data_IF_967480165462
#
_entry.id   IF_967480165462
#
_cell.length_a   1.000
_cell.length_b   1.000
_cell.length_c   1.000
_cell.angle_alpha   90.00
_cell.angle_beta   90.00
_cell.angle_gamma   90.00
#
_symmetry.space_group_name_H-M   'P 1'
#
loop_
_entity.id
_entity.type
_entity.pdbx_description
1 polymer ?
#
# COMPACT_ATOMS: atom_id res chain seq x y z
N UNK A 1 3.92 24.99 -13.71
CA UNK A 1 3.46 23.64 -14.59
C UNK A 1 2.15 22.94 -13.82
N UNK A 2 0.90 23.09 -14.00
CA UNK A 2 -0.27 22.97 -12.98
C UNK A 2 -0.54 21.14 -13.39
N UNK A 3 -0.02 19.86 -12.64
CA UNK A 3 0.08 18.74 -12.34
C UNK A 3 -1.86 18.33 -12.52
N UNK A 4 -2.17 18.61 -13.35
CA UNK A 4 -3.39 17.55 -13.45
C UNK A 4 -3.47 16.60 -12.61
N UNK A 5 -4.21 16.77 -11.70
CA UNK A 5 -5.03 15.21 -11.01
C UNK A 5 -6.07 15.20 -12.13
N UNK A 6 -6.07 13.53 -12.39
CA UNK A 6 -7.79 13.11 -12.82
C UNK A 6 -8.38 12.79 -11.77
N UNK A 7 -9.55 13.34 -11.96
CA UNK A 7 -10.84 12.83 -11.06
C UNK A 7 -11.27 11.21 -11.17
N UNK A 8 -11.31 10.27 -9.89
CA UNK A 8 -11.21 9.40 -9.62
C UNK A 8 -9.62 8.25 -9.79
N UNK A 9 -8.87 8.89 -9.98
CA UNK A 9 -7.62 8.26 -9.55
C UNK A 9 -7.22 7.72 -8.34
N UNK A 10 -6.52 7.06 -8.20
CA UNK A 10 -6.18 6.52 -6.90
C UNK A 10 -4.68 7.19 -6.67
N UNK A 11 -4.34 7.58 -6.08
CA UNK A 11 -2.85 8.12 -5.48
C UNK A 11 -2.17 7.66 -3.74
N UNK A 12 -1.41 7.60 -3.85
CA UNK A 12 -0.37 7.29 -2.62
C UNK A 12 -0.28 8.78 -1.65
N UNK A 13 -0.46 8.62 -0.74
CA UNK A 13 -0.24 10.37 0.14
C UNK A 13 0.33 9.99 1.70
N UNK A 14 0.74 10.41 2.16
CA UNK A 14 1.38 10.70 3.29
C UNK A 14 0.69 11.50 3.98
N UNK A 15 0.02 11.12 5.48
CA UNK A 15 -0.86 12.07 6.27
C UNK A 15 0.21 13.09 7.20
N UNK A 16 -0.38 14.13 6.87
CA UNK A 16 0.32 15.20 7.37
C UNK A 16 -0.14 15.92 8.10
N UNK A 17 -1.56 15.37 8.71
CA UNK A 17 -2.39 16.23 10.22
C UNK A 17 -3.36 15.34 10.09
N UNK A 18 -4.02 15.13 11.01
CA UNK A 18 -5.45 14.88 11.22
C UNK A 18 -6.06 16.02 12.36
N UNK A 19 -7.13 16.27 11.89
CA UNK A 19 -8.22 17.61 12.56
C UNK A 19 -9.88 16.47 13.09
N UNK A 20 -10.45 16.80 13.73
CA UNK A 20 -11.47 16.52 14.10
C UNK A 20 -13.04 16.12 13.21
N UNK A 21 -12.68 16.84 11.98
CA UNK A 21 -13.33 16.68 10.85
C UNK A 21 -12.87 16.35 9.60
N UNK A 22 -11.50 15.95 9.79
CA UNK A 22 -10.88 15.27 8.81
C UNK A 22 -9.52 15.07 8.96
N UNK A 23 -9.25 14.51 7.74
CA UNK A 23 -7.60 13.94 7.64
C UNK A 23 -6.67 14.90 6.47
N UNK A 24 -5.01 15.67 6.76
CA UNK A 24 -4.31 15.99 5.38
C UNK A 24 -3.59 15.03 4.74
N UNK A 25 -4.15 14.91 3.52
CA UNK A 25 -3.10 13.90 3.39
C UNK A 25 -1.86 15.11 1.82
N UNK A 26 -1.04 14.80 2.01
CA UNK A 26 0.17 15.60 1.28
C UNK A 26 -0.05 14.39 0.26
N UNK A 27 -0.05 14.75 -1.14
CA UNK A 27 0.30 14.18 -2.33
C UNK A 27 1.33 14.24 -3.00
N UNK A 28 1.88 15.63 -2.84
CA UNK A 28 3.07 16.02 -3.50
C UNK A 28 3.64 17.01 -2.45
N UNK A 29 4.49 17.95 -2.98
CA UNK A 29 5.23 19.11 -2.69
C UNK A 29 4.44 20.46 -2.45
N UNK A 30 3.78 20.60 -3.47
CA UNK A 30 3.17 21.81 -3.37
C UNK A 30 0.86 21.69 -3.15
N UNK A 31 0.92 20.41 -3.46
CA UNK A 31 -0.03 19.88 -3.23
C UNK A 31 -0.69 18.72 -1.87
N UNK A 32 -1.91 19.82 -1.59
CA UNK A 32 -2.75 18.88 -0.32
C UNK A 32 -4.11 18.26 -0.76
N UNK A 33 -4.27 17.51 0.16
CA UNK A 33 -5.90 17.06 0.18
C UNK A 33 -6.23 16.73 0.82
N UNK A 34 -7.96 17.16 1.16
CA UNK A 34 -8.30 16.44 2.67
C UNK A 34 -9.51 15.54 2.69
N UNK A 35 -9.25 14.55 3.85
CA UNK A 35 -10.44 13.68 3.48
C UNK A 35 -11.20 14.20 4.75
N UNK A 36 -12.32 13.91 4.52
CA UNK A 36 -13.49 14.27 5.49
C UNK A 36 -13.57 13.05 6.26
N UNK A 37 -14.35 13.69 7.48
CA UNK A 37 -14.69 12.71 8.74
C UNK A 37 -15.44 11.24 7.84
N UNK A 38 -16.43 11.89 6.95
CA UNK A 38 -17.26 10.72 6.91
C UNK A 38 -16.87 10.11 5.40
N UNK A 39 -16.04 10.05 5.25
CA UNK A 39 -14.97 9.55 3.97
C UNK A 39 -13.75 8.78 4.56
N UNK A 40 -13.38 8.56 5.64
CA UNK A 40 -12.53 7.83 6.21
C UNK A 40 -12.75 6.48 6.61
N UNK A 41 -14.10 6.25 6.77
CA UNK A 41 -14.92 5.18 7.60
C UNK A 41 -16.33 4.95 7.11
N UNK A 42 -16.97 3.65 6.62
CA UNK A 42 -18.73 3.68 6.68
C UNK A 42 -18.69 3.42 8.52
N UNK A 43 -19.11 4.77 9.53
CA UNK A 43 -19.07 4.90 10.48
C UNK A 43 -18.60 5.69 11.47
N UNK A 44 -19.62 5.84 12.50
CA UNK A 44 -18.91 7.33 13.43
C UNK A 44 -17.38 6.91 13.91
N UNK A 45 -16.56 7.37 13.71
CA UNK A 45 -15.25 7.51 14.11
C UNK A 45 -14.70 7.94 15.26
N UNK A 46 -15.02 7.78 16.55
CA UNK A 46 -14.72 8.13 17.98
C UNK A 46 -13.34 8.72 17.88
N UNK A 47 -12.12 8.29 17.09
CA UNK A 47 -10.53 8.72 17.25
C UNK A 47 -10.65 8.41 16.24
N UNK A 48 -9.92 9.65 15.11
CA UNK A 48 -8.96 9.27 13.89
C UNK A 48 -7.96 8.85 14.11
N UNK A 49 -6.83 9.26 14.71
CA UNK A 49 -5.66 8.62 15.56
C UNK A 49 -5.56 7.33 15.46
N UNK A 50 -6.32 6.47 15.77
CA UNK A 50 -6.38 5.43 15.81
C UNK A 50 -6.65 4.60 14.44
N UNK A 51 -7.22 4.82 13.53
CA UNK A 51 -7.46 4.88 12.26
C UNK A 51 -6.28 5.31 10.80
N UNK A 52 -5.65 6.23 11.66
CA UNK A 52 -4.93 7.57 10.69
C UNK A 52 -3.28 7.38 11.71
N UNK A 53 -2.63 7.53 11.35
CA UNK A 53 -0.80 8.41 11.88
C UNK A 53 -0.82 8.95 11.16
N UNK A 54 -0.23 9.89 11.82
CA UNK A 54 0.81 11.25 11.31
C UNK A 54 2.08 10.19 10.72
N UNK A 55 2.15 10.96 9.62
CA UNK A 55 3.15 10.38 8.80
C UNK A 55 3.01 8.98 8.12
N UNK A 56 1.85 7.88 8.18
CA UNK A 56 1.42 6.95 7.29
C UNK A 56 1.10 7.39 6.29
N UNK A 57 1.60 6.36 5.09
CA UNK A 57 1.21 6.20 3.95
C UNK A 57 -0.07 5.55 3.52
N UNK A 58 -1.27 6.51 2.88
CA UNK A 58 -2.45 5.46 2.90
C UNK A 58 -2.66 5.96 1.06
N UNK A 59 -3.62 5.17 0.99
CA UNK A 59 -4.32 5.37 -0.98
C UNK A 59 -5.53 6.36 -0.26
N UNK A 60 -5.79 7.02 -1.57
CA UNK A 60 -7.15 7.92 -1.58
C UNK A 60 -7.55 8.19 -2.97
N UNK A 61 -8.64 8.24 -3.54
CA UNK A 61 -9.23 8.66 -4.64
C UNK A 61 -9.36 10.04 -4.63
N UNK A 62 -9.12 10.24 -5.97
CA UNK A 62 -9.68 12.01 -6.05
C UNK A 62 -11.22 12.09 -6.45
N UNK A 63 -11.95 12.80 -5.52
CA UNK A 63 -13.05 13.13 -5.96
C UNK A 63 -13.29 14.75 -6.84
N UNK A 64 -12.51 15.49 -5.70
CA UNK A 64 -12.59 16.78 -6.98
C UNK A 64 -11.11 17.02 -6.76
N UNK A 65 -11.14 18.38 -7.32
CA UNK A 65 -9.64 18.87 -7.66
C UNK A 65 -9.74 20.21 -7.84
N UNK A 66 -9.57 21.51 -7.51
CA UNK A 66 -9.25 22.68 -7.06
C UNK A 66 -7.96 22.91 -7.52
N UNK A 67 -8.35 23.63 -8.99
CA UNK A 67 -6.99 24.31 -9.67
C UNK A 67 -6.52 25.89 -9.13
N UNK A 68 -7.54 26.42 -8.32
CA UNK A 68 -7.34 27.93 -8.12
C UNK A 68 -6.64 27.83 -7.14
N UNK A 69 -6.87 26.73 -5.62
CA UNK A 69 -6.68 26.48 -4.39
C UNK A 69 -5.16 25.81 -3.74
N UNK A 70 -5.34 24.70 -5.05
CA UNK A 70 -4.23 23.71 -4.72
C UNK A 70 -5.15 22.91 -3.86
N UNK A 71 -5.99 22.71 -3.55
CA UNK A 71 -6.62 21.84 -2.49
C UNK A 71 -7.45 20.41 -3.79
N UNK A 72 -7.28 19.60 -2.93
CA UNK A 72 -7.88 18.45 -3.56
C UNK A 72 -9.08 17.75 -2.18
N UNK A 73 -10.71 17.39 -2.76
CA UNK A 73 -10.85 16.82 -1.74
C UNK A 73 -10.60 15.07 -2.04
N UNK A 74 -10.56 13.72 -0.91
CA UNK A 74 -10.40 13.03 -1.49
C UNK A 74 -11.07 11.74 -0.72
N UNK A 75 -11.13 10.84 -0.85
CA UNK A 75 -11.51 9.62 -0.17
C UNK A 75 -10.43 8.35 0.37
N UNK A 76 -10.75 8.13 1.83
CA UNK A 76 -10.52 6.80 1.72
C UNK A 76 -11.18 5.65 1.35
N UNK A 77 -12.85 5.68 1.97
CA UNK A 77 -13.76 4.59 1.72
C UNK A 77 -13.25 4.52 -0.24
N UNK A 78 -13.81 5.45 -0.83
CA UNK A 78 -13.98 4.82 -2.26
C UNK A 78 -12.99 4.04 -2.88
N UNK A 79 -11.21 4.03 -1.86
CA UNK A 79 -10.24 3.49 -2.19
C UNK A 79 -10.44 1.66 -2.21
N UNK A 80 -11.48 1.32 -0.80
CA UNK A 80 -11.84 0.14 -0.45
C UNK A 80 -12.86 -0.43 -1.43
N UNK A 81 -13.58 0.16 -2.21
CA UNK A 81 -14.10 -0.50 -3.42
C UNK A 81 -13.56 -1.09 -4.89
N UNK A 82 -12.31 -0.84 -4.48
CA UNK A 82 -11.20 -1.27 -6.25
C UNK A 82 -9.92 -1.68 -5.77
N UNK A 83 -9.59 -3.14 -5.96
CA UNK A 83 -7.80 -3.80 -5.75
C UNK A 83 -7.47 -3.14 -7.11
N UNK A 84 -6.35 -2.19 -7.19
CA UNK A 84 -5.39 -2.06 -7.93
C UNK A 84 -4.48 -1.02 -7.75
N UNK A 85 -3.27 -2.02 -7.85
CA UNK A 85 -1.84 -0.61 -8.06
C UNK A 85 -1.33 0.09 -7.22
N UNK A 86 0.01 -0.12 -6.25
CA UNK A 86 1.24 -0.65 -6.19
C UNK A 86 2.07 0.48 -7.07
N UNK A 87 2.28 1.54 -6.08
CA UNK A 87 3.79 2.05 -6.55
C UNK A 87 4.45 1.99 -5.01
N UNK A 88 5.14 1.06 -4.75
CA UNK A 88 6.30 0.81 -4.11
C UNK A 88 7.41 2.11 -4.55
N UNK A 89 7.97 3.09 -3.98
CA UNK A 89 9.08 3.48 -4.56
C UNK A 89 10.18 2.68 -4.57
N UNK A 90 10.93 2.64 -5.64
CA UNK A 90 11.91 1.88 -5.49
C UNK A 90 13.41 2.31 -4.80
N UNK A 91 13.90 2.61 -3.64
CA UNK A 91 14.89 2.68 -3.17
C UNK A 91 15.85 1.40 -3.30
N UNK A 92 16.68 1.75 -4.47
CA UNK A 92 17.38 0.81 -4.53
C UNK A 92 18.74 1.45 -4.68
N UNK A 93 19.74 0.71 -3.41
CA UNK A 93 20.70 0.16 -3.13
C UNK A 93 21.98 1.50 -2.07
N UNK A 94 22.09 1.19 -1.07
CA UNK A 94 23.80 1.17 -1.03
C UNK A 94 23.93 0.11 0.31
N UNK A 95 24.37 -0.50 -0.13
CA UNK A 95 25.21 -1.96 0.95
C UNK A 95 25.18 -2.02 1.85
N UNK A 96 24.79 -2.97 2.35
CA UNK A 96 25.87 -4.45 3.18
C UNK A 96 26.04 -6.08 2.43
N UNK A 97 27.11 -6.05 1.78
CA UNK A 97 27.53 -7.27 1.17
C UNK A 97 28.85 -7.25 1.70
N UNK A 98 29.25 -8.72 2.37
CA UNK A 98 28.78 -10.26 2.32
C UNK A 98 29.44 -10.89 3.43
N UNK A 99 29.16 -11.85 3.46
CA UNK A 99 29.77 -13.06 4.11
C UNK A 99 28.91 -14.17 5.03
N UNK A 100 28.55 -15.43 4.63
CA UNK A 100 28.60 -16.37 3.50
C UNK A 100 28.11 -17.65 3.55
N UNK A 101 27.98 -18.52 2.58
CA UNK A 101 27.53 -19.61 1.69
C UNK A 101 26.88 -20.58 2.73
N UNK A 102 25.71 -21.78 2.74
CA UNK A 102 25.01 -22.02 1.25
C UNK A 102 23.99 -22.01 0.98
N UNK A 103 23.31 -22.00 -0.20
CA UNK A 103 22.28 -22.15 -0.47
C UNK A 103 21.42 -24.26 -0.47
N UNK A 104 20.36 -23.82 0.31
CA UNK A 104 19.80 -25.07 0.48
C UNK A 104 18.23 -24.73 0.66
N UNK A 105 17.90 -24.11 -0.48
CA UNK A 105 16.79 -24.06 -0.42
C UNK A 105 15.95 -24.25 -1.64
N UNK A 106 15.72 -25.96 -1.79
CA UNK A 106 14.95 -25.90 -3.08
C UNK A 106 14.80 -27.23 -3.49
N UNK A 107 16.22 -27.71 -3.08
CA UNK A 107 16.06 -29.71 -3.52
C UNK A 107 16.22 -30.71 -2.63
N UNK A 108 15.51 -30.20 -1.47
CA UNK A 108 15.57 -31.51 0.06
C UNK A 108 14.15 -32.23 -0.41
N UNK A 109 13.17 -31.26 -0.89
CA UNK A 109 12.25 -31.88 -0.62
C UNK A 109 11.63 -32.77 -1.76
N UNK A 110 12.63 -32.17 -2.67
CA UNK A 110 12.42 -33.55 -4.28
C UNK A 110 13.38 -34.50 -4.21
N UNK A 111 14.40 -34.46 -3.33
CA UNK A 111 15.35 -35.65 -2.91
C UNK A 111 14.08 -37.04 -2.31
N UNK A 112 13.46 -35.65 -1.42
CA UNK A 112 12.56 -37.22 -0.39
C UNK A 112 11.37 -37.71 -0.93
N UNK A 113 10.90 -37.08 -1.84
CA UNK A 113 9.84 -37.67 -2.86
C UNK A 113 10.36 -38.31 -3.66
N UNK A 114 11.48 -38.23 -4.27
CA UNK A 114 11.82 -39.71 -5.25
C UNK A 114 12.34 -40.73 -4.46
N UNK A 115 12.63 -40.69 -3.08
CA UNK A 115 12.83 -42.26 -2.18
C UNK A 115 11.61 -42.75 -2.03
N UNK A 116 10.49 -42.44 -1.55
CA UNK A 116 9.26 -43.39 -1.70
C UNK A 116 8.63 -43.52 -3.23
N UNK A 117 8.66 -43.47 -4.22
CA UNK A 117 8.30 -44.01 -5.51
C UNK A 117 9.16 -45.05 -5.96
N UNK A 118 10.07 -45.43 -5.11
CA UNK A 118 11.07 -46.66 -5.20
C UNK A 118 10.48 -47.81 -4.61
N UNK A 119 9.81 -47.35 -3.39
CA UNK A 119 9.40 -47.97 -2.54
C UNK A 119 8.11 -49.02 -3.09
N UNK A 120 7.53 -48.40 -3.93
CA UNK A 120 6.19 -48.82 -3.92
C UNK A 120 6.21 -50.18 -5.28
N UNK A 121 7.38 -50.24 -6.38
CA UNK A 121 7.44 -51.02 -6.93
C UNK A 121 7.82 -52.15 -6.77
N UNK A 122 8.52 -52.67 -5.26
CA UNK A 122 8.93 -54.11 -4.83
C UNK A 122 7.34 -54.44 -4.25
N UNK A 123 6.53 -54.46 -4.69
CA UNK A 123 5.14 -55.68 -4.46
C UNK A 123 5.03 -56.16 -5.70
N UNK A 124 6.07 -57.31 -5.65
CA UNK A 124 5.32 -58.59 -6.37
C UNK A 124 6.86 -58.76 -6.23
N UNK A 125 6.96 -60.25 -5.58
CA UNK A 125 7.26 -61.66 -6.08
C UNK A 125 7.02 -62.38 -4.83
#
# INVERSE_FOLDING_TARGET
MTTNYEVGSVLTGKVAGIQPYGAFIALDEETQGLVHISEIKHGYVKDINEHLKIGDEVKVKVLTVDEESGKISLSIRATEEAPKQEKKPARRRQANVISEEPTEGFNTLKDKLQEWINQSDLIKK
#
